data_IF_924419207829
#
_entry.id   IF_924419207829
#
_cell.length_a   1.000
_cell.length_b   1.000
_cell.length_c   1.000
_cell.angle_alpha   90.00
_cell.angle_beta   90.00
_cell.angle_gamma   90.00
#
_symmetry.space_group_name_H-M   'P 1'
#
loop_
_entity.id
_entity.type
_entity.pdbx_description
1 polymer ?
#
# COMPACT_ATOMS: atom_id res chain seq x y z
N UNK A 1 23.18 -0.37 16.76
CA UNK A 1 23.64 -0.24 15.49
C UNK A 1 22.85 0.30 13.92
N UNK A 2 22.63 1.40 14.08
CA UNK A 2 22.07 2.26 13.58
C UNK A 2 22.05 2.25 12.12
N UNK A 3 21.60 1.14 10.76
CA UNK A 3 21.93 0.94 9.64
C UNK A 3 20.92 2.44 8.88
N UNK A 4 21.92 3.18 8.62
CA UNK A 4 21.64 4.75 7.97
C UNK A 4 21.43 4.34 6.32
N UNK A 5 20.28 4.29 5.78
CA UNK A 5 19.89 4.22 4.40
C UNK A 5 20.45 5.26 3.90
N UNK A 6 21.27 4.92 2.97
CA UNK A 6 21.77 6.22 1.77
C UNK A 6 20.40 6.17 0.92
N UNK A 7 20.19 7.18 0.26
CA UNK A 7 19.65 7.21 -1.17
C UNK A 7 20.15 6.97 -2.13
N UNK A 8 19.45 6.00 -2.60
CA UNK A 8 19.74 5.51 -4.21
C UNK A 8 19.67 6.67 -4.94
N UNK A 9 20.90 7.47 -5.11
CA UNK A 9 20.97 8.21 -6.70
C UNK A 9 21.59 7.47 -7.68
N UNK A 10 20.56 8.22 -8.82
CA UNK A 10 20.81 7.93 -9.98
C UNK A 10 19.80 6.84 -10.64
N UNK A 11 18.48 6.17 -10.49
CA UNK A 11 18.16 5.26 -11.19
C UNK A 11 17.23 5.65 -12.34
N UNK A 12 18.12 6.88 -13.47
CA UNK A 12 16.60 7.11 -14.41
C UNK A 12 17.29 6.26 -15.91
N UNK A 13 16.13 5.29 -15.78
CA UNK A 13 15.97 4.58 -16.68
C UNK A 13 15.69 4.67 -17.96
N UNK A 14 15.92 4.95 -19.03
CA UNK A 14 15.91 4.98 -20.47
C UNK A 14 14.68 3.42 -20.71
N UNK A 15 13.59 3.68 -21.13
CA UNK A 15 12.61 2.40 -21.32
C UNK A 15 12.21 3.10 -23.02
N UNK A 16 12.93 2.77 -24.03
CA UNK A 16 12.48 3.08 -25.16
C UNK A 16 11.28 1.87 -25.88
N UNK A 17 10.44 2.97 -26.07
CA UNK A 17 9.34 1.48 -27.04
C UNK A 17 9.47 2.24 -28.73
N UNK A 18 8.99 1.05 -29.16
CA UNK A 18 9.18 1.09 -30.87
C UNK A 18 8.76 1.75 -31.63
N UNK A 19 7.71 2.95 -30.78
CA UNK A 19 6.97 3.55 -31.34
C UNK A 19 7.84 5.47 -31.45
N UNK A 20 8.95 5.16 -30.65
CA UNK A 20 9.51 6.20 -31.05
C UNK A 20 9.82 8.04 -29.93
N UNK A 21 8.81 7.60 -29.07
CA UNK A 21 8.55 8.04 -27.77
C UNK A 21 9.58 7.80 -27.08
N UNK A 22 10.47 8.73 -26.16
CA UNK A 22 11.28 8.82 -25.04
C UNK A 22 10.74 9.24 -24.02
N UNK A 23 10.43 7.83 -23.22
CA UNK A 23 9.74 8.09 -22.03
C UNK A 23 10.81 8.03 -20.94
N UNK A 24 10.88 9.01 -19.71
CA UNK A 24 11.50 9.01 -19.24
C UNK A 24 10.91 8.05 -17.54
N UNK A 25 11.12 7.60 -16.58
CA UNK A 25 10.89 7.24 -15.20
C UNK A 25 11.61 8.31 -14.15
N UNK A 26 10.65 8.85 -13.63
CA UNK A 26 11.12 10.09 -12.33
C UNK A 26 10.91 10.04 -11.57
N UNK A 27 11.18 10.53 -10.42
CA UNK A 27 10.53 10.50 -8.88
C UNK A 27 9.47 11.61 -9.08
N UNK A 28 8.37 11.80 -8.35
CA UNK A 28 7.39 12.41 -8.60
C UNK A 28 7.21 13.67 -8.26
N UNK A 29 6.68 14.62 -8.72
CA UNK A 29 6.76 16.30 -7.94
C UNK A 29 5.11 16.51 -7.80
N UNK A 30 5.07 17.67 -6.94
CA UNK A 30 3.35 17.96 -6.75
C UNK A 30 2.92 18.13 -8.09
N UNK A 31 3.72 18.85 -9.02
CA UNK A 31 2.77 19.24 -10.17
C UNK A 31 2.32 18.44 -11.30
N UNK A 32 2.72 17.31 -10.61
CA UNK A 32 2.36 16.15 -11.47
C UNK A 32 1.05 15.21 -10.46
N UNK A 33 0.50 15.77 -9.61
CA UNK A 33 -0.73 15.30 -8.88
C UNK A 33 -1.97 15.26 -9.81
N UNK A 34 -1.89 16.42 -10.73
CA UNK A 34 -3.44 16.77 -11.32
C UNK A 34 -3.82 15.80 -12.24
N UNK A 35 -2.32 15.59 -13.08
CA UNK A 35 -2.85 14.55 -14.09
C UNK A 35 -2.68 13.06 -13.78
N UNK A 36 -1.70 12.86 -12.81
CA UNK A 36 -2.28 11.25 -12.27
C UNK A 36 -3.62 10.87 -11.11
N UNK A 37 -4.18 12.41 -10.59
CA UNK A 37 -5.65 12.35 -10.73
C UNK A 37 -6.37 11.97 -11.92
N UNK A 38 -6.26 12.52 -12.83
CA UNK A 38 -7.41 12.42 -14.05
C UNK A 38 -6.84 11.30 -14.91
N UNK A 39 -5.22 10.63 -14.99
CA UNK A 39 -5.14 9.13 -15.12
C UNK A 39 -5.81 8.04 -13.96
N UNK A 40 -6.14 8.09 -12.96
CA UNK A 40 -6.98 7.53 -12.03
C UNK A 40 -8.18 7.29 -12.27
N UNK A 41 -8.90 8.39 -12.59
CA UNK A 41 -10.08 8.98 -12.91
C UNK A 41 -10.29 7.89 -14.26
N UNK A 42 -9.78 8.10 -15.43
CA UNK A 42 -10.07 7.62 -16.53
C UNK A 42 -9.75 5.55 -16.71
N UNK A 43 -9.38 5.65 -15.57
CA UNK A 43 -9.16 3.71 -15.19
C UNK A 43 -10.17 3.69 -14.50
N UNK A 44 -11.17 4.22 -14.08
CA UNK A 44 -12.53 3.96 -13.58
C UNK A 44 -12.21 3.00 -12.37
N UNK A 45 -11.07 2.61 -11.54
CA UNK A 45 -11.21 2.22 -10.38
C UNK A 45 -12.44 2.15 -9.34
N UNK A 46 -12.88 1.32 -8.24
CA UNK A 46 -13.42 1.93 -7.32
C UNK A 46 -13.04 2.23 -6.23
N UNK A 47 -11.94 2.65 -6.01
CA UNK A 47 -10.65 3.08 -5.19
C UNK A 47 -10.78 4.82 -5.24
N UNK A 48 -10.75 4.95 -4.38
CA UNK A 48 -10.20 6.59 -4.09
C UNK A 48 -8.80 7.01 -4.17
N UNK A 49 -8.35 7.80 -5.11
CA UNK A 49 -6.97 7.93 -5.33
C UNK A 49 -6.35 8.19 -4.11
N UNK A 50 -4.91 7.72 -3.59
CA UNK A 50 -4.50 7.95 -3.11
C UNK A 50 -3.98 9.02 -2.14
N UNK A 51 -3.56 9.86 -0.64
CA UNK A 51 -2.43 10.83 -0.38
C UNK A 51 -1.36 10.14 -0.68
N UNK A 52 -1.00 10.91 -1.76
CA UNK A 52 0.75 10.81 -2.32
C UNK A 52 1.50 11.66 -1.22
N UNK A 53 1.26 11.92 -0.06
CA UNK A 53 1.64 13.02 1.18
C UNK A 53 2.21 11.83 2.31
N UNK A 54 1.61 10.71 2.35
CA UNK A 54 1.27 9.72 3.28
C UNK A 54 2.79 9.50 3.27
N UNK A 55 3.47 9.30 4.63
CA UNK A 55 4.92 9.24 4.94
C UNK A 55 5.28 7.80 4.52
N UNK A 56 3.79 6.88 4.26
CA UNK A 56 4.13 5.68 3.87
C UNK A 56 4.29 5.07 2.86
N UNK A 57 4.54 6.43 1.69
CA UNK A 57 5.29 5.79 0.12
C UNK A 57 6.30 5.72 0.45
N UNK A 58 7.49 4.53 0.04
CA UNK A 58 8.27 4.14 -0.28
C UNK A 58 8.82 4.82 -1.39
N UNK A 59 8.14 4.34 -2.31
CA UNK A 59 8.21 5.11 -3.77
C UNK A 59 6.98 5.42 -4.88
N UNK A 60 7.52 6.54 -5.24
CA UNK A 60 6.82 7.40 -6.04
C UNK A 60 7.23 7.36 -7.62
N UNK A 61 7.16 6.76 -8.40
CA UNK A 61 7.79 7.06 -9.44
C UNK A 61 6.51 7.60 -10.91
N UNK A 62 7.21 7.90 -12.21
CA UNK A 62 6.28 8.58 -12.82
C UNK A 62 7.01 8.29 -13.83
N UNK A 63 6.47 7.73 -15.04
CA UNK A 63 6.87 7.60 -16.25
C UNK A 63 6.09 8.84 -16.96
N UNK A 64 7.05 9.53 -17.84
CA UNK A 64 6.80 11.13 -18.25
C UNK A 64 7.71 11.15 -19.81
N UNK A 65 7.03 11.66 -20.65
CA UNK A 65 7.39 12.24 -21.50
C UNK A 65 8.85 13.15 -21.53
N UNK A 66 9.80 13.47 -22.42
CA UNK A 66 11.17 14.34 -21.79
C UNK A 66 10.79 15.85 -22.32
N UNK A 67 10.96 16.63 -20.90
CA UNK A 67 10.42 18.23 -21.38
C UNK A 67 11.33 18.60 -22.47
N UNK A 68 12.71 17.69 -22.87
CA UNK A 68 13.43 18.96 -23.69
C UNK A 68 13.17 18.48 -25.16
N UNK A 69 12.78 17.97 -25.47
CA UNK A 69 11.77 17.66 -27.15
C UNK A 69 10.55 17.89 -27.03
N UNK A 70 10.50 18.94 -27.90
CA UNK A 70 8.61 19.82 -28.11
C UNK A 70 7.93 19.23 -28.94
N UNK A 71 8.66 18.21 -29.46
CA UNK A 71 7.48 16.93 -30.68
C UNK A 71 7.12 15.76 -29.59
N UNK A 72 8.01 15.77 -28.82
CA UNK A 72 7.20 14.53 -27.60
C UNK A 72 6.05 14.62 -26.71
N UNK A 73 4.87 14.58 -26.47
CA UNK A 73 3.79 14.67 -26.03
C UNK A 73 3.96 15.21 -24.46
N UNK A 74 4.30 16.16 -24.12
CA UNK A 74 4.42 16.45 -22.86
C UNK A 74 3.45 16.06 -21.77
N UNK A 75 3.79 14.82 -20.98
CA UNK A 75 2.60 14.38 -19.93
C UNK A 75 2.93 13.17 -19.16
N UNK A 76 2.34 12.77 -18.45
CA UNK A 76 2.53 11.64 -17.75
C UNK A 76 1.65 10.25 -18.40
N UNK A 77 2.95 9.44 -18.53
CA UNK A 77 2.03 7.57 -19.23
C UNK A 77 1.84 7.19 -18.48
N UNK A 78 2.05 7.52 -17.03
CA UNK A 78 1.74 5.94 -15.95
C UNK A 78 2.45 6.99 -14.60
N UNK A 79 1.97 6.11 -13.64
CA UNK A 79 3.00 6.04 -12.50
C UNK A 79 3.10 4.69 -11.69
N UNK A 80 4.17 4.50 -11.00
CA UNK A 80 4.38 3.54 -9.91
C UNK A 80 4.19 3.66 -8.32
N UNK A 81 3.55 3.39 -7.62
CA UNK A 81 3.35 4.04 -6.10
C UNK A 81 3.57 2.39 -5.63
N UNK A 82 4.24 2.45 -4.04
CA UNK A 82 4.69 1.72 -3.60
C UNK A 82 4.24 1.95 -2.13
N UNK A 83 3.57 1.14 -1.13
CA UNK A 83 3.02 2.32 -0.17
C UNK A 83 3.29 0.79 1.25
N UNK A 84 4.18 1.31 2.11
CA UNK A 84 3.94 0.06 3.13
C UNK A 84 2.54 -0.15 3.22
N UNK A 85 2.50 -1.68 3.93
CA UNK A 85 1.35 -1.67 4.65
C UNK A 85 1.21 -2.53 5.72
N UNK A 86 0.32 -2.86 6.30
CA UNK A 86 0.78 -3.31 8.10
C UNK A 86 -0.12 -4.86 7.93
N UNK A 87 0.58 -5.81 8.42
CA UNK A 87 0.04 -7.56 8.68
C UNK A 87 -0.12 -7.58 10.28
N UNK A 88 -1.18 -8.39 10.66
CA UNK A 88 -1.80 -8.46 11.99
C UNK A 88 -1.90 -9.96 12.44
N UNK A 89 -0.41 -10.39 13.34
CA UNK A 89 -0.48 -11.37 13.95
C UNK A 89 -0.99 -11.36 15.00
N UNK A 90 -1.82 -12.61 15.65
CA UNK A 90 -2.35 -12.19 17.02
C UNK A 90 -1.79 -13.92 17.59
N UNK A 91 -0.92 -13.29 18.85
CA UNK A 91 -0.49 -14.95 19.47
C UNK A 91 -1.04 -15.19 20.71
N UNK A 92 -2.14 -15.76 21.53
CA UNK A 92 -2.33 -16.00 22.49
C UNK A 92 -2.64 -17.16 22.91
N UNK A 93 -1.84 -17.57 24.14
CA UNK A 93 -1.51 -18.88 24.89
C UNK A 93 -3.05 -19.35 25.02
N UNK A 94 -3.32 -20.97 24.07
CA UNK A 94 -4.40 -21.46 24.35
C UNK A 94 -4.93 -22.17 25.48
N UNK A 95 -3.57 -22.08 26.37
CA UNK A 95 -3.80 -23.21 27.77
C UNK A 95 -4.01 -21.99 29.14
N UNK A 96 -3.49 -20.57 28.76
CA UNK A 96 -3.71 -19.81 29.64
C UNK A 96 -5.48 -19.01 29.80
N UNK A 97 -5.68 -18.72 31.04
CA UNK A 97 -7.21 -18.33 31.05
C UNK A 97 -8.37 -19.19 30.48
N UNK A 98 -9.54 -18.54 30.58
CA UNK A 98 -10.61 -18.83 30.11
C UNK A 98 -10.93 -18.95 29.13
N UNK A 99 -11.89 -19.07 28.25
CA UNK A 99 -12.46 -18.58 26.74
C UNK A 99 -12.49 -17.25 27.05
N UNK A 100 -13.26 -16.55 28.38
CA UNK A 100 -13.79 -15.24 28.58
C UNK A 100 -12.96 -14.58 28.66
N UNK A 101 -11.65 -15.09 29.13
CA UNK A 101 -10.17 -14.00 29.67
C UNK A 101 -9.63 -13.35 28.42
N UNK A 102 -9.25 -14.79 27.69
CA UNK A 102 -8.82 -14.75 26.00
C UNK A 102 -9.42 -13.82 25.06
N UNK A 103 -10.84 -13.60 24.93
CA UNK A 103 -11.65 -12.63 24.48
C UNK A 103 -10.98 -11.32 24.86
N UNK A 104 -11.32 -10.80 26.26
CA UNK A 104 -10.87 -9.92 27.26
C UNK A 104 -9.94 -9.42 26.26
N UNK A 105 -8.60 -10.06 26.67
CA UNK A 105 -7.04 -9.88 26.74
C UNK A 105 -7.32 -9.70 24.62
N UNK A 106 -7.66 -9.99 24.02
CA UNK A 106 -7.72 -10.28 22.46
C UNK A 106 -8.19 -8.61 22.21
N UNK A 107 -9.36 -8.07 22.77
CA UNK A 107 -10.35 -6.78 22.54
C UNK A 107 -9.53 -5.81 23.21
N UNK A 108 -8.32 -5.68 24.09
CA UNK A 108 -6.98 -4.72 24.82
C UNK A 108 -6.21 -4.79 23.46
N UNK A 109 -5.60 -6.18 23.21
CA UNK A 109 -4.75 -6.11 22.47
C UNK A 109 -5.13 -5.28 20.87
N UNK A 110 -6.23 -5.85 20.56
CA UNK A 110 -6.67 -4.92 19.11
C UNK A 110 -6.81 -3.86 19.43
N UNK A 111 -7.25 -3.14 20.31
CA UNK A 111 -7.81 -1.25 20.74
C UNK A 111 -6.11 -0.70 20.58
N UNK A 112 -5.28 -1.42 21.17
CA UNK A 112 -3.59 -1.34 21.65
C UNK A 112 -3.40 -1.21 20.35
N UNK A 113 -3.59 -2.62 19.74
CA UNK A 113 -2.31 -2.06 17.85
C UNK A 113 -3.48 -1.53 16.67
N UNK A 114 -4.70 -1.06 17.19
CA UNK A 114 -5.77 -0.61 16.22
C UNK A 114 -4.90 1.19 16.44
N UNK A 115 -4.75 1.68 17.42
CA UNK A 115 -4.03 2.63 18.08
C UNK A 115 -2.81 3.09 17.22
N UNK A 116 -1.91 2.28 18.05
CA UNK A 116 -0.82 2.38 17.45
C UNK A 116 -0.20 2.44 16.01
N UNK A 117 -1.37 1.50 14.62
CA UNK A 117 -0.94 1.76 13.32
C UNK A 117 -1.55 3.43 13.16
N UNK A 118 -2.53 3.43 13.97
CA UNK A 118 -3.61 5.15 13.55
C UNK A 118 -2.02 6.47 13.94
N UNK A 119 -1.46 6.04 14.88
CA UNK A 119 -0.48 6.81 15.10
C UNK A 119 0.78 6.73 14.51
N UNK A 120 0.94 5.76 13.49
CA UNK A 120 1.80 6.23 12.61
C UNK A 120 1.71 6.06 11.25
N UNK A 121 0.29 6.62 11.00
CA UNK A 121 -0.45 6.72 9.84
C UNK A 121 -0.84 5.69 8.93
N UNK A 122 -1.10 4.80 9.49
CA UNK A 122 -1.61 3.23 8.54
C UNK A 122 -3.12 3.66 8.84
N UNK A 123 -3.48 3.85 7.20
CA UNK A 123 -5.37 3.64 7.30
C UNK A 123 -5.66 2.35 7.00
N UNK A 124 -5.15 1.43 6.69
CA UNK A 124 -5.39 -0.08 6.82
C UNK A 124 -4.57 -1.10 7.26
N UNK A 125 -4.60 -2.39 7.92
CA UNK A 125 -4.46 -3.55 8.48
C UNK A 125 -4.77 -4.56 7.84
N UNK A 126 -4.22 -5.79 7.56
CA UNK A 126 -3.99 -6.76 6.83
C UNK A 126 -4.40 -7.97 7.53
N UNK A 127 -4.88 -8.89 7.69
CA UNK A 127 -5.00 -10.08 8.64
C UNK A 127 -5.49 -11.40 7.57
N UNK A 128 -4.08 -11.98 7.08
CA UNK A 128 -4.13 -13.38 6.31
C UNK A 128 -4.83 -14.60 7.24
N UNK A 129 -5.81 -14.95 7.42
CA UNK A 129 -6.84 -16.15 8.35
C UNK A 129 -6.36 -17.43 7.11
N UNK A 130 -6.21 -18.35 7.83
CA UNK A 130 -6.55 -19.63 7.39
C UNK A 130 -7.82 -19.95 6.70
N UNK A 131 -8.41 -20.77 5.93
CA UNK A 131 -9.79 -20.95 5.82
C UNK A 131 -10.76 -21.51 7.02
N UNK A 132 -10.09 -22.39 7.57
CA UNK A 132 -10.58 -22.93 9.18
C UNK A 132 -11.03 -22.23 10.07
N UNK A 133 -9.95 -21.14 10.20
CA UNK A 133 -10.04 -20.09 11.16
C UNK A 133 -10.79 -19.12 10.90
N UNK A 134 -10.94 -18.86 9.65
CA UNK A 134 -11.68 -17.70 8.96
C UNK A 134 -13.23 -18.15 9.10
N UNK A 135 -13.53 -19.27 8.59
CA UNK A 135 -14.80 -19.90 9.09
C UNK A 135 -15.71 -20.15 10.74
N UNK A 136 -14.68 -20.34 11.52
CA UNK A 136 -14.81 -20.22 13.37
C UNK A 136 -15.11 -18.50 13.58
N UNK A 137 -13.52 -17.76 13.24
CA UNK A 137 -14.00 -16.77 13.98
C UNK A 137 -14.29 -14.80 13.19
N UNK A 138 -14.45 -15.15 11.81
CA UNK A 138 -14.78 -14.47 11.09
C UNK A 138 -15.69 -13.71 11.64
N UNK A 139 -16.76 -14.05 12.25
CA UNK A 139 -18.15 -13.06 12.43
C UNK A 139 -17.97 -12.38 13.98
N UNK A 140 -16.48 -12.83 14.69
CA UNK A 140 -16.08 -11.61 15.62
C UNK A 140 -15.34 -10.89 15.08
N UNK A 141 -14.30 -11.18 14.28
CA UNK A 141 -13.59 -9.94 13.48
C UNK A 141 -14.90 -9.12 12.52
N UNK A 142 -15.34 -9.34 12.14
CA UNK A 142 -16.59 -8.83 11.31
C UNK A 142 -17.22 -7.65 12.94
N UNK A 143 -17.72 -8.10 14.08
CA UNK A 143 -17.53 -7.35 14.98
C UNK A 143 -16.81 -6.52 15.68
N UNK A 144 -15.76 -6.64 15.33
CA UNK A 144 -14.78 -5.72 15.58
C UNK A 144 -14.41 -4.59 14.13
N UNK A 145 -14.91 -4.92 13.38
CA UNK A 145 -15.08 -3.95 11.87
C UNK A 145 -14.14 -4.16 10.93
N UNK A 146 -13.82 -5.75 11.05
CA UNK A 146 -12.64 -6.56 10.36
C UNK A 146 -13.53 -6.50 8.39
N UNK A 147 -13.19 -6.23 7.46
CA UNK A 147 -13.90 -6.27 6.64
C UNK A 147 -13.44 -7.88 5.60
N UNK A 148 -13.85 -8.47 5.55
CA UNK A 148 -13.31 -9.42 4.73
C UNK A 148 -13.55 -8.84 3.28
N UNK A 149 -12.54 -9.15 2.41
CA UNK A 149 -11.70 -8.81 1.39
C UNK A 149 -12.32 -9.42 0.41
N UNK A 150 -13.53 -9.57 -0.15
CA UNK A 150 -13.72 -10.97 -0.90
C UNK A 150 -13.57 -10.55 -2.24
N UNK A 151 -13.37 -9.13 -2.73
CA UNK A 151 -13.17 -7.96 -4.01
C UNK A 151 -11.84 -8.31 -4.46
N UNK A 152 -10.98 -8.64 -4.02
CA UNK A 152 -9.43 -8.44 -4.43
C UNK A 152 -8.74 -9.68 -4.35
N UNK A 153 -8.16 -9.70 -5.31
CA UNK A 153 -7.21 -11.10 -5.49
C UNK A 153 -5.77 -10.52 -5.05
N UNK A 154 -5.00 -10.87 -4.36
CA UNK A 154 -3.54 -10.85 -3.80
C UNK A 154 -2.90 -11.18 -4.20
N UNK A 155 -1.98 -11.14 -5.14
CA UNK A 155 -0.56 -11.20 -5.76
C UNK A 155 0.37 -10.92 -4.98
N UNK A 156 1.55 -11.64 -4.94
CA UNK A 156 2.63 -11.44 -4.42
C UNK A 156 3.81 -11.61 -5.10
N UNK A 157 4.79 -10.62 -5.29
CA UNK A 157 6.50 -11.28 -5.48
C UNK A 157 7.23 -11.05 -4.73
N UNK A 158 8.45 -12.56 -4.44
CA UNK A 158 9.38 -12.20 -3.85
C UNK A 158 10.39 -11.50 -4.57
N UNK A 159 10.57 -10.75 -3.55
CA UNK A 159 12.11 -9.87 -4.21
C UNK A 159 13.50 -10.39 -4.41
N UNK A 160 13.08 -11.90 -3.43
CA UNK A 160 14.96 -12.37 -3.02
C UNK A 160 14.51 -13.83 -3.72
#
# INVERSE_FOLDING_TARGET
MTKVFLPCRDAAEQCSTSTGIALRIREYDEGDLQELQAIHAAQGFPYEFPDLQNPLFLTRLVLAGDESDPAEGKGIAGAALLRLTAEAYLLLDPKRGTPKERWQWLLGLHEATRRQAWERGLEDVHAWLPPEIASKFGRRLARLGWIRDDEWMPYCKRLK
#
